data_IF_741831993135
#
_entry.id   IF_741831993135
#
_cell.length_a   1.000
_cell.length_b   1.000
_cell.length_c   1.000
_cell.angle_alpha   90.00
_cell.angle_beta   90.00
_cell.angle_gamma   90.00
#
_symmetry.space_group_name_H-M   'P 1'
#
loop_
_entity.id
_entity.type
_entity.pdbx_description
1 polymer ?
#
# COMPACT_ATOMS: atom_id res chain seq x y z
N UNK A 1 -88.57 12.92 -1.57
CA UNK A 1 -90.33 14.07 -1.44
C UNK A 1 -90.38 15.38 -1.89
N UNK A 2 -89.07 16.34 -1.45
CA UNK A 2 -88.71 17.30 -1.68
C UNK A 2 -88.66 18.16 -3.02
N UNK A 3 -88.49 17.04 -4.27
CA UNK A 3 -88.11 17.56 -5.85
C UNK A 3 -89.61 17.44 -6.34
N UNK A 4 -90.65 17.42 -5.91
CA UNK A 4 -91.53 16.89 -7.02
C UNK A 4 -93.01 18.44 -6.66
N UNK A 5 -92.44 19.66 -6.28
CA UNK A 5 -93.12 20.87 -6.22
C UNK A 5 -92.22 21.75 -6.80
N UNK A 6 -91.16 21.89 -7.57
CA UNK A 6 -90.19 22.77 -8.49
C UNK A 6 -90.70 22.80 -9.67
N UNK A 7 -90.71 24.29 -10.37
CA UNK A 7 -91.01 24.35 -11.87
C UNK A 7 -89.84 23.48 -13.01
N UNK A 8 -90.59 22.85 -13.63
CA UNK A 8 -89.76 22.03 -14.99
C UNK A 8 -88.08 23.25 -15.03
N UNK A 9 -87.74 24.42 -14.87
CA UNK A 9 -86.89 25.38 -15.30
C UNK A 9 -85.91 24.76 -14.18
N UNK A 10 -86.62 24.92 -12.95
CA UNK A 10 -85.42 24.65 -11.83
C UNK A 10 -84.74 22.93 -11.78
N UNK A 11 -85.62 22.02 -12.40
CA UNK A 11 -85.53 20.25 -12.06
C UNK A 11 -83.93 20.17 -13.24
N UNK A 12 -84.43 20.62 -14.23
CA UNK A 12 -83.19 21.16 -15.27
C UNK A 12 -81.80 21.57 -14.94
N UNK A 13 -81.64 22.99 -14.49
CA UNK A 13 -80.48 23.37 -13.34
C UNK A 13 -80.13 23.01 -12.74
N UNK A 14 -80.54 22.37 -11.47
CA UNK A 14 -79.89 21.58 -10.75
C UNK A 14 -79.32 20.20 -11.09
N UNK A 15 -80.28 19.56 -11.98
CA UNK A 15 -79.32 18.76 -12.88
C UNK A 15 -78.13 18.47 -13.15
N UNK A 16 -77.78 19.72 -14.16
CA UNK A 16 -76.80 20.01 -14.84
C UNK A 16 -75.75 20.51 -14.08
N UNK A 17 -76.27 21.22 -12.68
CA UNK A 17 -75.41 21.64 -11.72
C UNK A 17 -74.43 20.62 -11.25
N UNK A 18 -75.53 19.25 -10.73
CA UNK A 18 -74.92 17.91 -10.02
C UNK A 18 -74.15 17.43 -11.15
N UNK A 19 -74.85 17.08 -12.13
CA UNK A 19 -73.41 16.88 -13.38
C UNK A 19 -72.10 17.43 -13.52
N UNK A 20 -71.94 18.96 -13.59
CA UNK A 20 -70.77 19.60 -13.36
C UNK A 20 -70.00 18.95 -12.01
N UNK A 21 -70.45 19.20 -10.72
CA UNK A 21 -70.05 18.40 -8.94
C UNK A 21 -69.43 17.54 -9.43
N UNK A 22 -69.99 16.47 -9.80
CA UNK A 22 -69.74 15.46 -10.40
C UNK A 22 -68.38 14.96 -11.02
N UNK A 23 -68.44 16.18 -12.28
CA UNK A 23 -67.21 15.44 -13.32
C UNK A 23 -66.55 16.57 -12.85
N UNK A 24 -66.12 17.32 -12.36
CA UNK A 24 -65.12 17.95 -11.02
C UNK A 24 -64.27 17.23 -10.48
N UNK A 25 -65.26 16.81 -9.04
CA UNK A 25 -65.14 15.82 -8.03
C UNK A 25 -63.98 14.75 -8.93
N UNK A 26 -64.86 14.03 -9.99
CA UNK A 26 -64.09 13.28 -10.36
C UNK A 26 -62.64 13.25 -10.82
N UNK A 27 -62.69 14.79 -11.79
CA UNK A 27 -60.91 15.00 -11.90
C UNK A 27 -60.40 15.54 -10.98
N UNK A 28 -60.69 16.39 -9.84
CA UNK A 28 -60.05 16.37 -8.69
C UNK A 28 -59.59 15.35 -7.71
N UNK A 29 -60.20 14.34 -8.07
CA UNK A 29 -59.83 12.96 -7.39
C UNK A 29 -58.63 11.99 -8.03
N UNK A 30 -59.30 12.12 -9.35
CA UNK A 30 -58.27 11.36 -10.30
C UNK A 30 -57.09 12.40 -10.50
N UNK A 31 -56.85 13.67 -10.65
CA UNK A 31 -55.55 14.44 -10.88
C UNK A 31 -54.48 14.57 -9.46
N UNK A 32 -55.22 14.42 -7.79
CA UNK A 32 -54.49 13.97 -6.89
C UNK A 32 -54.45 12.73 -6.94
N UNK A 33 -54.55 11.14 -7.31
CA UNK A 33 -53.64 10.20 -7.18
C UNK A 33 -53.16 10.31 -8.58
N UNK A 34 -53.04 10.77 -9.41
CA UNK A 34 -52.02 10.90 -10.50
C UNK A 34 -50.65 11.54 -10.28
N UNK A 35 -51.29 12.48 -9.40
CA UNK A 35 -49.85 13.06 -8.93
C UNK A 35 -49.20 12.57 -7.62
N UNK A 36 -49.84 11.79 -6.37
CA UNK A 36 -49.08 11.18 -5.36
C UNK A 36 -48.96 10.02 -6.10
N UNK A 37 -49.06 9.44 -6.71
CA UNK A 37 -48.55 8.49 -7.64
C UNK A 37 -46.87 8.52 -7.97
N UNK A 38 -47.27 9.53 -8.57
CA UNK A 38 -45.79 10.52 -9.62
C UNK A 38 -45.09 10.65 -8.78
N UNK A 39 -45.50 11.66 -7.36
CA UNK A 39 -44.86 12.21 -6.44
C UNK A 39 -43.98 10.74 -5.84
N UNK A 40 -44.81 9.63 -5.52
CA UNK A 40 -44.28 8.11 -4.51
C UNK A 40 -43.11 7.95 -5.76
N UNK A 41 -43.03 7.58 -7.31
CA UNK A 41 -42.68 7.19 -8.14
C UNK A 41 -41.13 8.14 -8.26
N UNK A 42 -41.31 9.21 -8.47
CA UNK A 42 -39.72 10.50 -8.90
C UNK A 42 -39.32 10.73 -7.05
N UNK A 43 -39.49 10.62 -5.87
CA UNK A 43 -38.87 10.37 -4.78
C UNK A 43 -38.21 9.10 -4.99
N UNK A 44 -39.00 7.89 -4.73
CA UNK A 44 -38.44 6.79 -5.00
C UNK A 44 -37.19 6.49 -6.23
N UNK A 45 -36.64 7.22 -7.21
CA UNK A 45 -36.10 6.96 -8.44
C UNK A 45 -35.18 7.96 -7.71
N UNK A 46 -35.65 9.25 -7.54
CA UNK A 46 -34.22 10.30 -7.06
C UNK A 46 -33.42 9.72 -5.89
N UNK A 47 -34.14 8.81 -5.10
CA UNK A 47 -33.76 8.62 -3.74
C UNK A 47 -32.20 7.15 -4.56
N UNK A 48 -32.83 6.10 -4.52
CA UNK A 48 -32.26 5.58 -5.48
C UNK A 48 -30.81 5.87 -6.56
N UNK A 49 -31.28 7.10 -7.35
CA UNK A 49 -30.24 7.96 -8.01
C UNK A 49 -29.24 8.15 -7.42
N UNK A 50 -29.63 9.20 -6.10
CA UNK A 50 -28.46 9.28 -5.09
C UNK A 50 -27.54 8.17 -4.47
N UNK A 51 -28.63 7.21 -4.31
CA UNK A 51 -27.54 6.30 -3.45
C UNK A 51 -26.49 5.88 -4.61
N UNK A 52 -27.14 5.41 -5.72
CA UNK A 52 -25.88 5.10 -7.25
C UNK A 52 -24.87 5.89 -7.05
N UNK A 53 -25.76 7.64 -7.16
CA UNK A 53 -24.56 8.31 -7.73
C UNK A 53 -23.65 8.61 -6.26
N UNK A 54 -24.02 8.51 -4.94
CA UNK A 54 -23.05 8.51 -3.90
C UNK A 54 -22.14 7.14 -3.62
N UNK A 55 -22.39 6.49 -3.76
CA UNK A 55 -21.54 5.02 -4.24
C UNK A 55 -20.60 4.77 -5.37
N UNK A 56 -20.77 5.58 -6.58
CA UNK A 56 -19.82 5.74 -7.29
C UNK A 56 -19.21 6.63 -7.09
N UNK A 57 -19.33 8.13 -6.08
CA UNK A 57 -18.35 9.04 -5.75
C UNK A 57 -17.27 8.17 -4.96
N UNK A 58 -17.97 7.28 -3.73
CA UNK A 58 -17.39 6.69 -2.99
C UNK A 58 -16.32 5.48 -3.68
N UNK A 59 -16.51 4.75 -4.46
CA UNK A 59 -15.74 4.24 -4.96
C UNK A 59 -14.83 4.93 -6.16
N UNK A 60 -14.98 5.71 -6.85
CA UNK A 60 -14.17 7.11 -7.57
C UNK A 60 -13.08 7.48 -6.55
N UNK A 61 -13.53 7.79 -5.06
CA UNK A 61 -12.58 8.38 -4.34
C UNK A 61 -11.62 7.16 -3.55
N UNK A 62 -12.18 6.11 -3.70
CA UNK A 62 -11.16 4.80 -2.92
C UNK A 62 -9.93 4.54 -4.53
N UNK A 63 -10.41 4.53 -5.46
CA UNK A 63 -9.70 4.27 -6.39
C UNK A 63 -8.74 5.24 -6.46
N UNK A 64 -8.40 6.62 -6.34
CA UNK A 64 -8.01 7.63 -6.18
C UNK A 64 -7.19 7.65 -4.85
N UNK A 65 -7.31 7.51 -3.52
CA UNK A 65 -6.67 6.80 -3.00
C UNK A 65 -5.44 5.72 -3.10
N UNK A 66 -6.45 4.72 -3.23
CA UNK A 66 -5.69 3.52 -3.47
C UNK A 66 -4.44 3.57 -4.34
N UNK A 67 -5.00 4.42 -5.44
CA UNK A 67 -3.56 4.50 -6.62
C UNK A 67 -2.87 5.47 -6.01
N UNK A 68 -2.85 6.32 -5.25
CA UNK A 68 -2.07 7.31 -4.51
C UNK A 68 -0.99 6.39 -3.56
N UNK A 69 -1.63 5.49 -2.56
CA UNK A 69 -1.26 4.76 -1.98
C UNK A 69 -0.04 3.58 -2.49
N UNK A 70 -0.72 3.01 -3.73
CA UNK A 70 0.03 2.01 -4.65
C UNK A 70 1.24 2.53 -5.49
N UNK A 71 1.26 3.75 -5.84
CA UNK A 71 2.14 4.65 -6.40
C UNK A 71 3.58 5.04 -5.47
N UNK A 72 3.27 5.03 -3.94
CA UNK A 72 4.22 5.45 -2.88
C UNK A 72 4.96 3.96 -3.15
N UNK A 73 4.16 3.23 -2.27
CA UNK A 73 4.73 1.84 -2.40
C UNK A 73 5.68 1.19 -3.63
N UNK A 74 4.70 1.25 -5.20
CA UNK A 74 5.74 1.57 -6.03
C UNK A 74 6.84 1.74 -6.28
N UNK A 75 7.01 3.11 -6.02
CA UNK A 75 8.62 3.60 -5.73
C UNK A 75 9.19 3.20 -5.14
N UNK A 76 8.86 2.64 -3.90
CA UNK A 76 10.04 2.20 -3.15
C UNK A 76 10.43 0.38 -3.44
N UNK A 77 9.54 0.14 -3.86
CA UNK A 77 9.57 -1.07 -4.77
C UNK A 77 10.46 -1.24 -6.62
N UNK A 78 10.57 -0.39 -6.71
CA UNK A 78 11.15 0.12 -8.11
C UNK A 78 12.85 0.48 -7.81
N UNK A 79 12.99 1.40 -6.25
CA UNK A 79 13.89 1.74 -5.89
C UNK A 79 14.79 0.67 -5.12
N UNK A 80 14.19 -0.44 -4.65
CA UNK A 80 14.67 -1.50 -3.95
C UNK A 80 15.08 -2.81 -5.16
N UNK A 81 14.41 -3.19 -5.83
CA UNK A 81 14.45 -3.80 -6.92
C UNK A 81 15.40 -3.19 -8.33
N UNK A 82 15.68 -1.62 -8.51
CA UNK A 82 16.70 -1.35 -8.92
C UNK A 82 18.18 -1.52 -8.28
N UNK A 83 18.45 -1.19 -6.88
CA UNK A 83 19.63 -1.35 -6.50
C UNK A 83 19.66 -2.79 -6.12
N UNK A 84 19.12 -3.60 -6.02
CA UNK A 84 19.41 -4.94 -5.89
C UNK A 84 20.17 -5.47 -6.96
N UNK A 85 19.41 -5.25 -8.48
CA UNK A 85 19.98 -5.48 -9.53
C UNK A 85 21.43 -4.58 -9.75
N UNK A 86 21.60 -3.71 -9.01
CA UNK A 86 23.00 -2.95 -9.06
C UNK A 86 24.00 -3.30 -8.32
N UNK A 87 23.34 -3.78 -6.91
CA UNK A 87 24.66 -4.51 -6.01
C UNK A 87 24.85 -5.97 -6.64
N UNK A 88 23.79 -6.83 -7.16
CA UNK A 88 24.64 -8.02 -8.14
C UNK A 88 25.51 -7.73 -9.38
N UNK A 89 25.21 -6.41 -9.75
CA UNK A 89 26.26 -5.73 -11.22
C UNK A 89 27.39 -5.04 -10.80
N UNK A 90 27.28 -4.69 -9.29
CA UNK A 90 28.83 -4.43 -8.74
C UNK A 90 29.66 -5.40 -8.46
N UNK A 91 28.82 -6.41 -7.97
CA UNK A 91 29.51 -7.74 -7.63
C UNK A 91 30.28 -8.03 -8.88
N UNK A 92 29.59 -9.08 -9.82
CA UNK A 92 29.90 -8.79 -10.57
C UNK A 92 31.24 -8.46 -11.49
N UNK A 93 31.13 -7.14 -11.24
CA UNK A 93 32.18 -6.13 -12.01
C UNK A 93 33.06 -5.90 -10.88
N UNK A 94 33.38 -6.28 -9.82
CA UNK A 94 34.67 -6.05 -8.30
C UNK A 94 35.27 -7.70 -8.75
N UNK A 95 34.20 -8.76 -9.01
CA UNK A 95 35.13 -9.78 -9.16
C UNK A 95 35.72 -9.71 -10.68
N UNK A 96 34.98 -9.03 -11.70
CA UNK A 96 36.16 -9.31 -12.95
C UNK A 96 37.31 -8.48 -12.89
N UNK A 97 36.95 -7.43 -12.03
CA UNK A 97 38.31 -6.18 -11.89
C UNK A 97 39.02 -6.54 -10.75
N UNK A 98 38.74 -7.90 -10.16
CA UNK A 98 39.45 -8.37 -9.05
C UNK A 98 39.79 -7.18 -8.08
N UNK A 99 38.71 -6.04 -7.63
CA UNK A 99 38.92 -5.50 -6.78
C UNK A 99 39.41 -6.08 -5.17
N UNK A 100 40.22 -4.89 -4.81
CA UNK A 100 40.41 -5.26 -3.38
C UNK A 100 39.25 -5.34 -2.54
N UNK A 101 39.00 -6.40 -1.56
CA UNK A 101 37.63 -6.93 -1.16
C UNK A 101 37.41 -5.90 -0.24
N UNK A 102 38.07 -5.27 0.82
CA UNK A 102 38.41 -3.87 1.61
C UNK A 102 37.44 -2.69 0.86
N UNK A 103 38.42 -2.31 -0.58
CA UNK A 103 37.87 -1.49 -1.73
C UNK A 103 35.88 -1.51 -1.77
N UNK A 104 35.96 -2.65 -2.51
CA UNK A 104 34.42 -3.15 -2.49
C UNK A 104 33.47 -3.30 -1.89
N UNK A 105 34.13 -3.67 -0.71
CA UNK A 105 32.49 -3.56 0.28
C UNK A 105 32.69 -1.82 0.86
N UNK A 106 33.80 -1.52 1.26
CA UNK A 106 33.79 0.35 1.13
C UNK A 106 32.68 0.91 0.40
N UNK A 107 33.13 0.69 -1.14
CA UNK A 107 32.22 1.25 -2.44
C UNK A 107 30.74 0.71 -2.06
N UNK A 108 30.20 -0.30 -1.58
CA UNK A 108 28.74 -0.95 -1.71
C UNK A 108 28.37 -0.30 -0.33
N UNK A 109 29.07 -0.08 0.19
CA UNK A 109 28.68 0.30 1.88
C UNK A 109 28.15 1.74 1.65
N UNK A 110 29.19 2.76 0.88
CA UNK A 110 28.84 4.06 0.42
C UNK A 110 27.80 4.48 -0.68
N UNK A 111 27.46 3.08 -1.48
CA UNK A 111 26.50 2.99 -2.20
C UNK A 111 24.88 2.92 -1.56
N UNK A 112 25.33 2.13 -1.19
CA UNK A 112 23.94 2.08 0.25
C UNK A 112 23.45 3.42 0.83
N UNK A 113 24.42 3.78 1.49
CA UNK A 113 24.47 5.36 2.04
C UNK A 113 23.69 6.14 0.84
N UNK A 114 24.58 6.43 0.20
CA UNK A 114 24.15 7.27 -1.49
C UNK A 114 22.51 6.93 -1.56
N UNK A 115 21.74 5.73 -1.64
CA UNK A 115 20.94 4.92 -2.00
C UNK A 115 19.64 5.69 -0.80
N UNK A 116 19.88 5.82 0.49
CA UNK A 116 18.79 6.15 1.55
C UNK A 116 19.23 7.87 1.44
N UNK A 117 20.51 8.65 1.07
CA UNK A 117 20.15 9.44 1.11
C UNK A 117 19.62 10.62 0.23
N UNK A 118 19.30 9.91 -1.35
CA UNK A 118 18.99 10.29 -2.69
C UNK A 118 17.31 10.41 -2.28
N UNK A 119 17.07 9.01 -1.57
CA UNK A 119 15.38 8.33 -1.76
C UNK A 119 15.07 9.45 0.06
N UNK A 120 14.05 10.49 0.17
CA UNK A 120 13.49 10.89 1.41
C UNK A 120 12.71 10.07 1.83
N UNK A 121 11.77 9.31 0.95
CA UNK A 121 10.71 8.67 0.98
C UNK A 121 10.89 7.01 1.53
N UNK A 122 11.94 6.87 2.02
CA UNK A 122 12.72 5.49 2.38
C UNK A 122 13.14 5.54 4.02
N UNK A 123 12.83 4.85 5.27
CA UNK A 123 13.12 4.95 6.30
C UNK A 123 14.51 4.66 5.79
N UNK A 124 15.16 3.35 5.28
CA UNK A 124 16.52 2.95 5.25
C UNK A 124 16.60 1.53 4.25
N UNK A 125 18.29 1.56 3.94
CA UNK A 125 18.00 0.03 3.34
C UNK A 125 18.99 -0.77 3.74
N UNK A 126 18.49 -2.28 4.50
CA UNK A 126 19.80 -3.59 4.31
C UNK A 126 20.07 -3.89 3.33
N UNK A 127 21.44 -4.41 3.45
CA UNK A 127 21.66 -4.98 2.46
C UNK A 127 22.84 -5.85 3.65
N UNK A 128 22.44 -7.53 3.06
CA UNK A 128 23.32 -8.80 3.68
C UNK A 128 23.62 -9.84 2.37
N UNK A 129 24.74 -10.53 2.12
CA UNK A 129 25.03 -11.68 1.30
C UNK A 129 24.83 -12.62 2.36
N UNK A 130 24.83 -13.97 1.49
CA UNK A 130 24.91 -15.37 2.22
C UNK A 130 26.53 -15.09 3.15
N UNK A 131 26.97 -16.03 3.50
CA UNK A 131 27.94 -16.41 4.10
C UNK A 131 29.35 -16.29 2.66
N UNK A 132 30.52 -15.66 2.54
CA UNK A 132 31.06 -15.67 1.93
C UNK A 132 31.04 -15.41 0.59
N UNK A 133 29.40 -15.40 0.20
CA UNK A 133 29.06 -14.87 -0.89
C UNK A 133 29.37 -13.52 -1.94
N UNK A 134 29.81 -12.41 -1.02
CA UNK A 134 30.28 -11.35 -1.67
C UNK A 134 31.30 -11.22 -2.41
N UNK A 135 32.62 -11.42 -1.34
CA UNK A 135 34.28 -11.27 -1.97
C UNK A 135 34.76 -12.68 -1.46
N UNK A 136 33.86 -13.41 -0.85
CA UNK A 136 34.81 -14.89 -0.31
C UNK A 136 35.34 -14.47 0.63
N UNK A 137 35.55 -13.54 1.27
CA UNK A 137 37.09 -13.15 2.78
C UNK A 137 36.33 -12.79 3.55
N UNK A 138 34.96 -13.14 4.43
CA UNK A 138 34.48 -12.16 5.17
C UNK A 138 35.31 -12.95 6.34
N UNK A 139 35.78 -13.43 6.75
CA UNK A 139 36.79 -14.15 8.40
C UNK A 139 38.01 -13.62 7.90
N UNK A 140 38.60 -12.09 7.07
CA UNK A 140 39.17 -11.09 6.91
C UNK A 140 38.70 -9.70 7.41
N UNK A 141 37.18 -9.67 7.62
CA UNK A 141 36.43 -8.44 8.03
C UNK A 141 36.17 -8.91 9.12
N UNK A 142 35.79 -9.66 9.78
CA UNK A 142 35.29 -9.70 11.54
C UNK A 142 35.18 -8.49 12.31
N UNK A 143 34.04 -8.03 12.68
CA UNK A 143 33.71 -6.68 13.52
C UNK A 143 34.23 -5.28 12.30
N UNK A 144 34.18 -5.53 11.21
CA UNK A 144 35.04 -4.24 10.45
C UNK A 144 33.50 -3.39 9.99
N UNK A 145 32.75 -3.26 10.93
CA UNK A 145 31.52 -2.00 10.86
C UNK A 145 31.84 -0.86 9.68
N UNK A 146 32.65 -0.25 10.41
CA UNK A 146 33.15 0.78 8.61
C UNK A 146 32.97 0.23 7.09
N UNK A 147 33.19 -1.27 6.60
CA UNK A 147 33.42 -1.53 5.66
C UNK A 147 31.88 -2.66 5.68
N UNK A 148 30.84 -2.35 6.67
CA UNK A 148 29.77 -2.71 6.16
C UNK A 148 29.26 -4.10 6.88
N UNK A 149 30.78 -4.83 7.89
CA UNK A 149 31.37 -6.19 7.75
C UNK A 149 30.89 -6.47 9.12
N UNK A 150 30.23 -7.58 9.93
CA UNK A 150 29.57 -8.11 11.10
C UNK A 150 30.52 -8.62 12.08
N UNK A 151 29.71 -9.36 13.09
CA UNK A 151 30.69 -10.33 14.12
C UNK A 151 31.57 -11.49 13.12
N UNK A 152 30.43 -11.85 12.65
CA UNK A 152 31.48 -13.32 11.84
C UNK A 152 32.35 -12.41 10.42
N UNK A 153 32.65 -11.28 10.25
CA UNK A 153 32.73 -10.91 9.28
C UNK A 153 31.86 -10.73 7.13
N UNK A 154 30.84 -11.13 7.97
CA UNK A 154 29.80 -10.85 6.73
C UNK A 154 29.24 -9.55 6.21
N UNK A 155 29.23 -9.30 5.35
CA UNK A 155 28.69 -7.58 4.61
C UNK A 155 27.27 -7.89 5.13
N UNK A 156 27.00 -7.15 5.83
CA UNK A 156 25.32 -7.05 6.55
C UNK A 156 25.32 -5.54 6.99
N UNK A 157 24.90 -4.75 6.53
CA UNK A 157 24.54 -3.60 6.39
C UNK A 157 23.12 -2.88 6.22
N UNK A 158 22.65 -2.13 7.77
CA UNK A 158 21.69 -1.19 7.41
C UNK A 158 22.05 0.49 7.79
N UNK A 159 21.82 1.12 6.65
CA UNK A 159 21.50 2.13 6.88
C UNK A 159 20.31 2.96 7.11
N UNK A 160 19.85 3.84 7.49
CA UNK A 160 18.67 4.13 8.43
C UNK A 160 18.84 5.90 8.81
N UNK A 161 17.38 6.50 8.44
CA UNK A 161 17.39 7.70 9.39
C UNK A 161 16.97 7.67 10.48
N UNK A 162 17.41 8.03 11.95
CA UNK A 162 16.88 8.33 13.05
C UNK A 162 17.06 9.73 13.23
N UNK A 163 16.44 10.66 14.34
CA UNK A 163 16.44 11.57 15.01
C UNK A 163 17.89 12.59 14.59
N UNK A 164 18.78 11.66 14.24
CA UNK A 164 20.09 12.24 14.54
C UNK A 164 20.70 12.30 13.18
N UNK A 165 19.85 11.92 12.21
CA UNK A 165 20.69 11.84 10.83
C UNK A 165 20.39 10.24 10.15
N UNK A 166 21.27 9.82 9.12
CA UNK A 166 21.27 9.05 8.68
C UNK A 166 22.52 8.23 9.06
N UNK A 167 22.39 6.71 9.99
CA UNK A 167 23.00 6.20 10.67
C UNK A 167 23.58 5.21 10.35
N UNK A 168 24.21 4.07 10.61
CA UNK A 168 24.93 2.87 10.47
C UNK A 168 24.69 1.98 11.45
N UNK A 169 23.95 0.64 10.95
CA UNK A 169 23.73 -0.27 11.92
C UNK A 169 24.57 -1.36 10.93
N UNK A 170 24.86 -2.65 11.99
CA UNK A 170 25.46 -4.27 11.65
C UNK A 170 24.84 -4.93 12.35
N UNK A 171 24.25 -5.87 11.44
CA UNK A 171 23.16 -6.94 11.82
C UNK A 171 24.01 -8.02 12.25
N UNK A 172 24.10 -8.41 13.23
CA UNK A 172 24.65 -9.74 13.67
C UNK A 172 24.49 -11.21 12.84
N UNK A 173 25.14 -12.47 13.02
CA UNK A 173 24.84 -13.09 12.60
C UNK A 173 23.37 -13.47 13.91
N UNK A 174 23.42 -13.11 15.04
CA UNK A 174 22.27 -14.05 16.01
C UNK A 174 21.04 -12.79 15.34
N UNK A 175 21.17 -11.79 15.38
CA UNK A 175 19.40 -10.93 14.23
C UNK A 175 19.28 -11.45 13.03
N UNK A 176 20.20 -12.27 12.05
CA UNK A 176 19.98 -12.92 10.89
C UNK A 176 19.09 -14.12 11.19
N UNK A 177 19.73 -14.72 11.96
CA UNK A 177 19.17 -16.14 12.55
C UNK A 177 18.08 -16.27 13.68
N UNK A 178 17.43 -15.07 13.34
CA UNK A 178 16.41 -15.45 14.94
C UNK A 178 15.04 -15.44 14.03
N UNK A 179 14.97 -16.79 13.78
CA UNK A 179 13.57 -17.39 13.88
C UNK A 179 12.41 -17.41 14.37
N UNK A 180 12.47 -16.49 15.82
CA UNK A 180 11.27 -16.20 16.64
C UNK A 180 10.45 -15.49 16.12
N UNK A 181 9.22 -15.41 16.49
CA UNK A 181 8.27 -15.04 16.21
C UNK A 181 8.04 -13.65 16.40
N UNK A 182 7.54 -12.30 16.03
CA UNK A 182 6.85 -11.59 16.43
C UNK A 182 5.57 -11.04 16.72
N UNK A 183 5.51 -9.79 16.55
CA UNK A 183 4.13 -9.07 17.74
C UNK A 183 3.36 -9.37 16.19
N UNK A 184 3.55 -9.61 14.87
CA UNK A 184 2.60 -9.66 13.92
C UNK A 184 2.75 -11.33 13.29
N UNK A 185 3.29 -11.73 14.15
CA UNK A 185 3.32 -13.80 14.19
C UNK A 185 4.19 -14.17 12.91
N UNK A 186 4.89 -12.99 12.82
CA UNK A 186 6.39 -13.26 11.77
C UNK A 186 7.47 -13.85 12.28
N UNK A 187 8.46 -14.47 11.42
CA UNK A 187 10.08 -14.46 12.06
C UNK A 187 10.39 -13.14 11.87
N UNK A 188 11.43 -12.89 12.73
CA UNK A 188 12.28 -11.75 13.29
C UNK A 188 13.07 -11.23 12.00
N UNK A 189 13.70 -12.62 11.45
CA UNK A 189 14.62 -12.66 10.00
C UNK A 189 13.64 -13.00 8.86
N UNK A 190 12.57 -12.54 8.88
CA UNK A 190 11.71 -12.95 7.85
C UNK A 190 12.14 -11.79 7.00
N UNK A 191 12.74 -10.80 7.08
CA UNK A 191 13.50 -9.71 6.24
C UNK A 191 14.50 -10.47 5.28
N UNK A 192 14.68 -11.12 5.70
CA UNK A 192 16.37 -11.87 4.79
C UNK A 192 15.99 -13.27 4.46
N UNK A 193 15.37 -13.96 5.48
CA UNK A 193 14.67 -15.60 4.78
C UNK A 193 13.76 -15.60 3.55
N UNK A 194 13.01 -14.69 3.91
CA UNK A 194 12.13 -14.87 3.07
C UNK A 194 12.40 -14.79 1.14
N UNK A 195 13.15 -13.59 0.99
CA UNK A 195 14.16 -13.39 -0.29
C UNK A 195 15.00 -14.43 -0.28
N UNK A 196 15.61 -14.30 0.10
CA UNK A 196 16.67 -15.63 0.24
C UNK A 196 15.90 -17.19 -0.41
N UNK A 197 14.98 -17.60 0.54
CA UNK A 197 15.05 -18.85 0.12
C UNK A 197 13.62 -18.80 -0.86
N UNK A 198 13.05 -17.67 -1.06
CA UNK A 198 12.04 -17.80 -2.34
C UNK A 198 12.56 -17.45 -3.69
N UNK A 199 13.46 -16.96 -3.99
CA UNK A 199 14.47 -16.09 -4.94
C UNK A 199 13.41 -14.90 -5.42
N UNK A 200 12.69 -14.63 -4.37
CA UNK A 200 11.74 -13.19 -4.99
C UNK A 200 11.34 -12.21 -4.26
N UNK A 201 10.56 -11.16 -4.33
CA UNK A 201 10.44 -10.14 -3.29
C UNK A 201 9.40 -10.17 -2.20
N UNK A 202 9.66 -9.82 -1.40
CA UNK A 202 8.43 -10.43 -0.55
C UNK A 202 7.97 -8.90 0.65
N UNK A 203 7.07 -9.12 0.57
CA UNK A 203 6.53 -7.45 1.19
C UNK A 203 5.81 -8.10 2.59
N UNK A 204 5.98 -7.25 3.60
CA UNK A 204 5.78 -7.86 5.33
C UNK A 204 4.74 -6.68 5.79
N UNK A 205 3.86 -7.58 6.52
CA UNK A 205 2.98 -6.57 7.45
C UNK A 205 3.99 -5.57 8.06
N UNK A 206 3.32 -4.59 8.98
CA UNK A 206 3.68 -3.55 9.76
C UNK A 206 4.22 -4.40 10.93
N UNK A 207 5.70 -3.79 11.28
CA UNK A 207 6.48 -4.68 12.58
C UNK A 207 7.12 -3.70 13.34
N UNK A 208 7.29 -3.72 14.32
CA UNK A 208 8.08 -2.71 15.23
C UNK A 208 9.87 -3.74 15.08
N UNK A 209 10.62 -2.30 14.93
CA UNK A 209 12.07 -2.50 15.01
C UNK A 209 13.01 -1.46 15.66
N UNK A 210 13.80 -1.69 16.56
CA UNK A 210 14.61 -0.94 17.12
C UNK A 210 15.57 -0.04 16.17
N UNK A 211 15.70 1.10 15.90
CA UNK A 211 16.56 2.29 15.39
C UNK A 211 17.28 2.91 16.59
N UNK A 212 18.29 3.00 16.81
CA UNK A 212 18.63 4.35 17.57
C UNK A 212 18.05 4.08 18.97
N UNK A 213 17.57 2.77 19.90
CA UNK A 213 17.47 2.61 20.83
C UNK A 213 15.51 3.11 21.21
N UNK A 214 14.95 3.42 19.85
CA UNK A 214 13.80 3.71 19.71
C UNK A 214 13.29 2.82 19.21
N UNK A 215 12.16 2.50 19.53
CA UNK A 215 10.86 1.30 18.69
C UNK A 215 10.12 2.32 17.41
N UNK A 216 10.50 2.10 16.26
CA UNK A 216 9.76 2.47 15.01
C UNK A 216 8.75 1.07 14.25
N UNK A 217 7.83 1.39 14.27
CA UNK A 217 7.15 1.16 13.30
C UNK A 217 6.83 1.11 11.51
N UNK A 218 7.47 0.15 11.12
CA UNK A 218 7.31 0.13 9.77
C UNK A 218 6.83 -1.06 8.75
N UNK A 219 6.74 -0.88 7.76
CA UNK A 219 6.87 -2.32 6.86
C UNK A 219 8.04 -2.21 6.43
N UNK A 220 8.22 -2.95 5.14
CA UNK A 220 9.49 -3.51 4.06
C UNK A 220 9.12 -4.46 3.10
N UNK A 221 10.04 -4.36 1.93
CA UNK A 221 10.10 -5.08 0.93
C UNK A 221 11.50 -5.79 0.51
N UNK A 222 11.46 -6.99 1.05
CA UNK A 222 12.72 -7.39 0.87
C UNK A 222 12.70 -7.97 -0.65
N UNK A 223 13.84 -8.05 -1.26
CA UNK A 223 14.50 -8.85 -2.96
C UNK A 223 15.75 -9.32 -2.33
N UNK A 224 15.67 -10.51 -3.30
CA UNK A 224 16.60 -11.19 -3.46
C UNK A 224 17.74 -10.42 -4.34
N UNK A 225 18.80 -10.65 -3.40
CA UNK A 225 20.14 -10.64 -4.49
C UNK A 225 20.32 -11.32 -5.54
N UNK A 226 20.66 -11.64 -7.00
CA UNK A 226 20.77 -13.08 -7.56
C UNK A 226 21.98 -13.03 -8.34
N UNK A 227 22.49 -13.65 -8.52
CA UNK A 227 23.68 -13.65 -9.44
C UNK A 227 23.98 -15.18 -9.57
N UNK A 228 23.73 -15.10 -11.89
CA UNK A 228 24.04 -16.24 -12.46
C UNK A 228 22.57 -17.15 -12.18
N UNK A 229 21.45 -16.83 -11.47
CA UNK A 229 20.12 -17.56 -11.00
C UNK A 229 20.44 -17.92 -9.63
N UNK A 230 21.62 -17.54 -9.19
CA UNK A 230 21.26 -17.97 -7.69
C UNK A 230 21.36 -16.78 -6.44
N UNK A 231 20.54 -17.09 -5.66
CA UNK A 231 20.37 -15.82 -4.85
C UNK A 231 21.70 -15.94 -3.93
N UNK A 232 22.38 -14.69 -3.57
CA UNK A 232 23.17 -14.81 -2.49
C UNK A 232 23.04 -13.61 -1.70
N UNK A 233 22.24 -12.92 -1.28
CA UNK A 233 21.96 -12.25 -0.32
C UNK A 233 20.45 -11.97 -0.32
N UNK A 234 20.28 -10.58 0.44
CA UNK A 234 18.82 -10.30 0.60
C UNK A 234 19.10 -8.65 0.74
N UNK A 235 18.03 -7.67 0.37
CA UNK A 235 17.90 -6.36 0.31
C UNK A 235 16.95 -6.14 0.98
N UNK A 236 16.63 -5.43 2.08
CA UNK A 236 15.29 -5.22 2.48
C UNK A 236 15.46 -3.08 2.68
#
# INVERSE_FOLDING_TARGET
MLLNRLTIRWKLTLLAGVSLVVIVSILVTMSVHLLRDTSVLVTGTASQMLDVAARHQLDTQLQVQSAALRKRFQKAVDLGAGFALQASGFKSFADAQHLPAAVARDQLNRDIFRAVEANRDVLGLFVAFEPDAFDGRDAGFINQAALGSNDAGRFSVYWARSAKGLEQQILTEAAIADATPNASAMANNAWYRCPVDQGRACAFDPYVFELDGHQVLMTSVAFPITLQGRTIGSLR
#
